data_IF_637324336711
#
_entry.id   IF_637324336711
#
_cell.length_a   1.000
_cell.length_b   1.000
_cell.length_c   1.000
_cell.angle_alpha   90.00
_cell.angle_beta   90.00
_cell.angle_gamma   90.00
#
_symmetry.space_group_name_H-M   'P 1'
#
loop_
_entity.id
_entity.type
_entity.pdbx_description
1 polymer ?
#
# COMPACT_ATOMS: atom_id res chain seq x y z
N UNK A 1 -10.29 -16.92 -17.42
CA UNK A 1 -9.88 -15.51 -17.27
C UNK A 1 -8.67 -15.42 -17.22
N UNK A 2 -7.55 -14.63 -17.85
CA UNK A 2 -6.27 -14.02 -17.97
C UNK A 2 -6.52 -13.26 -16.68
N UNK A 3 -5.41 -13.37 -15.81
CA UNK A 3 -5.10 -11.47 -14.82
C UNK A 3 -3.90 -11.16 -15.62
N UNK A 4 -3.65 -9.77 -14.98
CA UNK A 4 -2.34 -9.49 -15.15
C UNK A 4 -2.17 -8.63 -13.44
N UNK A 5 -1.24 -8.67 -13.20
CA UNK A 5 -0.43 -7.84 -12.07
C UNK A 5 0.48 -7.26 -12.55
N UNK A 6 0.94 -5.93 -11.97
CA UNK A 6 1.73 -4.70 -12.19
C UNK A 6 2.04 -4.69 -10.87
N UNK A 7 2.72 -5.34 -10.08
CA UNK A 7 3.51 -5.54 -8.67
C UNK A 7 4.34 -4.41 -8.50
N UNK A 8 4.52 -3.54 -7.74
CA UNK A 8 5.63 -3.21 -7.16
C UNK A 8 5.44 -3.22 -5.75
N UNK A 9 7.03 -2.96 -5.29
CA UNK A 9 7.11 -3.11 -3.74
C UNK A 9 8.78 -2.43 -3.48
N UNK A 10 9.10 -2.05 -2.54
CA UNK A 10 10.33 -0.83 -1.68
C UNK A 10 10.56 0.16 -2.81
N UNK A 11 9.62 0.63 -3.30
CA UNK A 11 9.67 2.13 -4.28
C UNK A 11 10.74 2.64 -3.75
N UNK A 12 10.38 2.84 -2.06
CA UNK A 12 11.30 4.17 -1.21
C UNK A 12 11.45 5.32 -1.99
N UNK A 13 10.24 6.07 -1.92
CA UNK A 13 10.02 7.64 -2.98
C UNK A 13 10.24 8.47 -2.28
N UNK A 14 11.46 9.62 -2.32
CA UNK A 14 11.75 10.34 -1.18
C UNK A 14 11.89 11.69 -1.61
N UNK A 15 12.15 11.36 -3.05
CA UNK A 15 12.81 13.23 -3.42
C UNK A 15 11.91 13.24 -5.06
N UNK A 16 11.57 14.34 -5.38
CA UNK A 16 11.27 14.90 -6.51
C UNK A 16 12.13 14.53 -7.69
N UNK A 17 13.73 14.06 -7.35
CA UNK A 17 14.71 13.68 -8.52
C UNK A 17 14.93 11.97 -8.20
N UNK A 18 14.02 11.18 -7.73
CA UNK A 18 13.92 10.09 -7.51
C UNK A 18 13.64 9.64 -9.14
N UNK A 19 14.61 8.72 -9.56
CA UNK A 19 14.48 8.33 -11.38
C UNK A 19 13.57 7.58 -11.34
N UNK A 20 13.09 7.28 -10.19
CA UNK A 20 11.22 6.42 -10.65
C UNK A 20 10.21 6.64 -11.21
N UNK A 21 10.34 8.05 -10.37
CA UNK A 21 8.91 8.86 -10.93
C UNK A 21 9.12 9.39 -12.46
N UNK A 22 10.37 9.53 -13.01
CA UNK A 22 10.56 9.72 -14.39
C UNK A 22 9.44 8.63 -15.40
N UNK A 23 10.13 7.22 -14.86
CA UNK A 23 9.80 6.24 -15.53
C UNK A 23 8.82 5.34 -15.94
N UNK A 24 7.49 6.10 -15.55
CA UNK A 24 6.09 5.31 -15.75
C UNK A 24 5.65 4.84 -16.86
N UNK A 25 6.27 5.59 -18.13
CA UNK A 25 5.68 5.21 -19.39
C UNK A 25 6.95 4.29 -19.62
N UNK A 26 7.87 4.10 -18.64
CA UNK A 26 8.32 3.01 -19.63
C UNK A 26 8.28 1.42 -18.92
N UNK A 27 7.89 1.64 -17.60
CA UNK A 27 7.14 0.83 -16.89
C UNK A 27 6.11 -0.10 -17.70
N UNK A 28 5.02 0.87 -18.04
CA UNK A 28 4.03 0.58 -18.60
C UNK A 28 4.32 -0.25 -20.06
N UNK A 29 4.99 0.29 -20.97
CA UNK A 29 5.40 -0.33 -22.00
C UNK A 29 5.90 -1.49 -22.10
N UNK A 30 6.43 -2.07 -21.00
CA UNK A 30 7.37 -3.08 -21.14
C UNK A 30 6.71 -4.13 -20.37
N UNK A 31 5.36 -4.03 -20.21
CA UNK A 31 4.51 -4.85 -19.67
C UNK A 31 3.79 -4.93 -20.99
N UNK A 32 3.21 -4.61 -21.89
CA UNK A 32 1.99 -3.70 -23.25
C UNK A 32 1.87 -4.84 -23.55
N UNK A 33 2.91 -5.89 -24.26
CA UNK A 33 2.28 -7.34 -25.14
C UNK A 33 2.07 -8.17 -23.98
N UNK A 34 2.33 -8.30 -22.53
CA UNK A 34 1.26 -9.23 -22.01
C UNK A 34 -0.03 -9.04 -21.61
N UNK A 35 -0.23 -7.74 -21.38
CA UNK A 35 -1.68 -6.84 -20.29
C UNK A 35 -2.79 -6.61 -21.98
N UNK A 36 -2.03 -6.86 -23.19
CA UNK A 36 -2.97 -7.17 -24.43
C UNK A 36 -3.47 -8.73 -24.61
N UNK A 37 -2.94 -9.46 -23.62
CA UNK A 37 -3.93 -10.65 -23.60
C UNK A 37 -4.59 -10.85 -22.21
N UNK A 38 -4.44 -9.76 -21.43
CA UNK A 38 -5.23 -10.07 -20.22
C UNK A 38 -6.85 -9.80 -20.05
N UNK A 39 -7.38 -10.58 -19.88
CA UNK A 39 -8.94 -10.49 -19.31
C UNK A 39 -9.16 -8.73 -18.55
N UNK A 40 -8.29 -8.75 -17.56
CA UNK A 40 -8.24 -7.56 -16.04
C UNK A 40 -6.75 -7.69 -15.45
N UNK A 41 -6.38 -6.26 -15.20
CA UNK A 41 -5.05 -5.46 -15.00
C UNK A 41 -5.55 -5.26 -13.63
N UNK A 42 -4.49 -5.46 -12.67
CA UNK A 42 -4.67 -4.90 -11.28
C UNK A 42 -3.44 -4.67 -11.09
N UNK A 43 -3.03 -3.30 -10.13
CA UNK A 43 -1.86 -2.89 -10.02
C UNK A 43 -2.18 -3.39 -8.54
N UNK A 44 -0.95 -3.32 -7.94
CA UNK A 44 -0.59 -3.54 -6.63
C UNK A 44 0.69 -3.57 -5.73
N UNK A 45 0.46 -3.02 -4.99
CA UNK A 45 1.69 -2.45 -3.97
C UNK A 45 1.79 -3.25 -2.55
N UNK A 46 2.86 -3.76 -2.53
CA UNK A 46 3.63 -4.17 -1.05
C UNK A 46 4.40 -4.27 -0.12
N UNK A 47 4.15 -2.48 0.24
CA UNK A 47 5.11 -1.96 1.50
C UNK A 47 5.97 -1.41 0.77
N UNK A 48 6.47 -0.56 1.57
CA UNK A 48 7.50 0.49 1.42
C UNK A 48 7.28 1.38 0.45
N UNK A 49 6.11 1.94 -0.60
CA UNK A 49 5.71 3.16 -0.81
C UNK A 49 6.56 4.36 -0.73
N UNK A 50 6.39 4.74 0.24
CA UNK A 50 7.59 6.03 0.59
C UNK A 50 8.65 5.51 1.31
N UNK A 51 9.89 6.34 1.65
CA UNK A 51 11.05 6.44 2.52
C UNK A 51 11.01 6.68 3.81
N UNK A 52 10.06 7.38 4.25
CA UNK A 52 9.88 7.72 5.90
C UNK A 52 8.62 8.13 6.41
N UNK A 53 7.53 7.48 5.34
CA UNK A 53 6.30 7.85 5.79
C UNK A 53 5.85 8.90 5.72
N UNK A 54 6.44 10.35 5.55
CA UNK A 54 5.74 11.60 5.49
C UNK A 54 5.12 11.86 4.62
N UNK A 55 4.13 13.22 4.66
CA UNK A 55 2.64 13.17 3.39
C UNK A 55 3.85 14.13 2.66
N UNK A 56 4.42 14.57 2.41
CA UNK A 56 5.55 15.61 1.07
C UNK A 56 5.79 14.15 0.47
N UNK A 57 6.40 13.01 0.91
CA UNK A 57 6.63 12.03 0.19
C UNK A 57 5.70 11.57 -1.06
N UNK A 58 4.19 11.06 -0.33
CA UNK A 58 3.21 10.41 -0.77
C UNK A 58 2.40 11.65 -1.40
N UNK A 59 2.88 12.79 -1.67
CA UNK A 59 2.17 13.46 -2.67
C UNK A 59 3.10 13.45 -3.79
N UNK A 60 4.40 12.92 -3.94
CA UNK A 60 5.19 12.54 -4.99
C UNK A 60 4.46 11.10 -5.39
N UNK A 61 4.09 9.79 -4.49
CA UNK A 61 3.81 8.73 -4.93
C UNK A 61 2.23 9.24 -5.53
N UNK A 62 1.56 9.50 -4.96
CA UNK A 62 0.42 9.79 -5.63
C UNK A 62 0.61 10.22 -7.09
N UNK A 63 1.48 11.08 -7.39
CA UNK A 63 1.48 11.89 -8.56
C UNK A 63 1.96 10.81 -9.83
N UNK A 64 3.11 9.75 -9.38
CA UNK A 64 3.38 9.09 -9.92
C UNK A 64 2.55 7.93 -9.77
N UNK A 65 1.45 7.17 -9.40
CA UNK A 65 0.66 6.12 -9.37
C UNK A 65 -0.44 6.72 -10.26
N UNK A 66 -0.83 8.07 -10.11
CA UNK A 66 -2.25 8.47 -10.83
C UNK A 66 -1.41 8.71 -12.30
N UNK A 67 -0.32 8.74 -12.60
CA UNK A 67 0.49 8.67 -13.79
C UNK A 67 0.11 7.43 -14.76
N UNK A 68 0.34 6.27 -13.70
CA UNK A 68 0.53 4.92 -14.04
C UNK A 68 -0.59 4.35 -14.59
N UNK A 69 -1.71 5.05 -13.20
CA UNK A 69 -2.94 4.74 -13.72
C UNK A 69 -3.68 4.68 -15.22
N UNK A 70 -3.56 6.23 -15.31
CA UNK A 70 -3.79 7.19 -16.07
C UNK A 70 -3.56 6.86 -17.34
N UNK A 71 -2.39 6.02 -17.54
CA UNK A 71 -1.67 5.30 -18.94
C UNK A 71 -1.93 4.06 -18.72
N UNK A 72 -2.15 3.30 -18.18
CA UNK A 72 -2.76 1.99 -18.07
C UNK A 72 -4.43 2.35 -18.31
N UNK A 73 -5.13 2.86 -17.79
CA UNK A 73 -7.08 3.07 -18.41
C UNK A 73 -7.07 3.39 -20.10
N UNK A 74 -5.90 4.02 -20.55
CA UNK A 74 -5.86 4.86 -21.95
C UNK A 74 -5.20 3.77 -22.38
N UNK A 75 -4.38 2.53 -22.49
CA UNK A 75 -4.37 1.77 -23.23
C UNK A 75 -5.20 0.23 -23.05
N UNK A 76 -5.99 0.41 -21.98
CA UNK A 76 -6.36 -0.86 -21.61
C UNK A 76 -8.04 -0.61 -21.27
N UNK A 77 -8.36 0.59 -21.21
CA UNK A 77 -9.77 0.81 -20.67
C UNK A 77 -10.39 -0.11 -19.51
N UNK A 78 -11.37 -0.72 -19.65
CA UNK A 78 -12.26 -1.27 -18.79
C UNK A 78 -11.51 -2.43 -17.98
N UNK A 79 -10.16 -3.16 -18.53
CA UNK A 79 -9.71 -4.23 -18.28
C UNK A 79 -9.12 -3.66 -16.99
N UNK A 80 -8.26 -2.56 -16.92
CA UNK A 80 -8.01 -2.01 -15.45
C UNK A 80 -8.99 -2.03 -14.47
N UNK A 81 -8.43 -2.35 -12.99
CA UNK A 81 -9.49 -2.15 -12.19
C UNK A 81 -9.16 -0.94 -11.21
N UNK A 82 -10.24 -0.97 -10.89
CA UNK A 82 -10.39 0.76 -10.19
C UNK A 82 -9.77 0.79 -8.91
N UNK A 83 -9.42 0.19 -8.42
CA UNK A 83 -8.59 0.10 -7.25
C UNK A 83 -6.85 0.11 -7.34
N UNK A 84 -6.44 0.51 -6.83
CA UNK A 84 -4.72 -0.08 -6.32
C UNK A 84 -5.02 -0.73 -5.40
N UNK A 85 -4.56 -1.75 -4.75
CA UNK A 85 -4.30 -2.60 -3.98
C UNK A 85 -2.87 -2.36 -3.05
N UNK A 86 -2.94 -1.96 -1.74
CA UNK A 86 -2.22 -1.61 -1.17
C UNK A 86 -2.12 -2.72 0.37
N UNK A 87 -1.14 -2.80 0.56
CA UNK A 87 -0.19 -3.28 1.83
C UNK A 87 0.84 -2.44 2.41
N UNK A 88 0.75 -1.29 3.38
CA UNK A 88 2.19 -1.22 4.20
C UNK A 88 3.05 -1.40 4.58
N UNK A 89 4.27 -1.26 4.43
CA UNK A 89 5.76 -1.78 4.72
C UNK A 89 6.09 -0.89 6.05
N UNK A 90 7.33 -1.12 6.58
CA UNK A 90 7.68 -0.49 7.33
C UNK A 90 8.43 1.12 7.54
N UNK A 91 8.54 0.74 5.82
CA UNK A 91 9.17 2.57 5.51
C UNK A 91 7.27 3.31 5.67
N UNK A 92 7.07 3.05 5.57
CA UNK A 92 5.78 3.65 5.45
C UNK A 92 4.86 3.96 6.70
N UNK A 93 5.67 3.90 7.94
CA UNK A 93 5.48 4.32 9.17
C UNK A 93 5.86 5.69 9.18
N UNK A 94 5.65 6.71 9.80
CA UNK A 94 5.98 7.78 10.10
C UNK A 94 6.11 7.62 11.74
N UNK A 95 7.79 7.48 11.94
CA UNK A 95 8.41 7.83 13.27
C UNK A 95 8.38 8.56 14.27
N UNK A 96 8.51 10.11 13.44
CA UNK A 96 8.00 10.91 14.30
C UNK A 96 6.57 11.21 14.78
N UNK A 97 5.71 10.24 14.37
CA UNK A 97 4.47 10.04 15.45
C UNK A 97 4.42 9.43 16.71
N UNK A 98 5.69 8.37 16.56
CA UNK A 98 6.00 7.11 17.39
C UNK A 98 6.44 8.11 19.02
N UNK A 99 5.11 7.76 19.49
CA UNK A 99 5.01 8.49 20.96
C UNK A 99 5.21 6.61 22.04
N UNK A 100 5.92 7.22 23.49
CA UNK A 100 5.87 6.91 24.40
C UNK A 100 4.99 5.30 24.57
N UNK A 101 3.75 5.92 24.35
CA UNK A 101 2.42 5.10 24.34
C UNK A 101 2.59 3.89 23.48
N UNK A 102 2.96 4.10 22.36
CA UNK A 102 2.93 3.07 21.24
C UNK A 102 4.13 2.18 21.91
N UNK A 103 5.31 2.95 22.11
CA UNK A 103 6.15 2.12 22.23
C UNK A 103 5.88 1.22 23.69
N UNK A 104 5.42 1.55 24.65
CA UNK A 104 5.25 0.95 25.76
C UNK A 104 4.28 -0.17 25.16
N UNK A 105 3.25 0.35 23.81
CA UNK A 105 1.96 -1.00 23.87
C UNK A 105 2.93 -2.01 22.83
N UNK A 106 3.86 -1.51 21.88
CA UNK A 106 4.54 -2.94 21.27
C UNK A 106 5.70 -3.33 22.23
N UNK A 107 6.33 -3.10 23.04
CA UNK A 107 7.10 -4.22 24.24
C UNK A 107 6.41 -4.42 25.39
N UNK A 108 4.72 -4.25 25.77
CA UNK A 108 4.40 -4.97 26.54
C UNK A 108 2.83 -5.92 25.84
N UNK A 109 3.18 -6.18 24.23
CA UNK A 109 2.16 -7.05 23.81
C UNK A 109 2.15 -8.19 24.03
N UNK A 110 1.21 -9.00 24.49
CA UNK A 110 0.71 -9.98 24.53
C UNK A 110 -0.71 -10.07 23.65
N UNK A 111 -0.73 -11.06 23.18
CA UNK A 111 -1.66 -11.64 21.82
C UNK A 111 -2.53 -12.51 22.68
N UNK A 112 -2.96 -12.64 23.86
CA UNK A 112 -3.93 -13.21 24.57
C UNK A 112 -4.45 -11.76 25.07
N UNK A 113 -3.90 -10.48 24.97
CA UNK A 113 -5.24 -9.34 25.50
C UNK A 113 -5.59 -8.74 24.07
N UNK A 114 -5.26 -9.20 22.87
CA UNK A 114 -5.70 -9.06 21.90
C UNK A 114 -7.29 -9.37 21.58
N UNK A 115 -8.14 -8.90 23.06
CA UNK A 115 -9.58 -9.34 22.97
C UNK A 115 -10.30 -8.84 21.64
N UNK A 116 -11.52 -7.92 22.87
CA UNK A 116 -12.68 -7.02 22.42
C UNK A 116 -12.30 -5.67 22.31
N UNK A 117 -11.24 -5.41 22.78
CA UNK A 117 -10.82 -3.93 22.83
C UNK A 117 -9.73 -3.88 21.82
N UNK A 118 -9.47 -3.01 20.91
CA UNK A 118 -9.08 -2.69 19.13
C UNK A 118 -8.14 -1.70 20.17
N UNK A 119 -8.27 -1.01 21.02
CA UNK A 119 -7.41 0.18 21.33
C UNK A 119 -5.86 0.22 21.30
N UNK A 120 -5.44 -1.08 21.77
CA UNK A 120 -4.11 -1.19 21.71
C UNK A 120 -3.93 -1.44 19.96
N UNK A 121 -4.54 -1.96 18.98
CA UNK A 121 -4.17 -1.77 17.94
C UNK A 121 -4.33 -0.53 17.18
N UNK A 122 -5.19 0.22 17.58
CA UNK A 122 -5.34 1.22 17.00
C UNK A 122 -4.17 2.15 17.51
N UNK A 123 -3.70 2.05 18.63
CA UNK A 123 -2.18 2.65 19.88
C UNK A 123 -1.16 2.47 18.34
N UNK A 124 -0.99 1.34 17.83
CA UNK A 124 -0.04 0.87 17.40
C UNK A 124 -0.08 1.36 15.81
N UNK A 125 -1.45 1.72 15.21
CA UNK A 125 -1.49 1.76 13.79
C UNK A 125 -0.93 3.29 13.50
N UNK A 126 -0.89 3.98 14.92
CA UNK A 126 -1.08 5.40 14.76
C UNK A 126 0.15 6.24 13.72
N UNK A 127 1.58 5.45 13.56
CA UNK A 127 2.59 5.72 12.97
C UNK A 127 2.21 5.67 11.27
N UNK A 128 1.14 4.91 11.26
CA UNK A 128 0.38 4.72 9.62
C UNK A 128 -0.46 5.51 9.10
N UNK A 129 -0.64 6.36 9.86
CA UNK A 129 -2.09 7.44 9.70
C UNK A 129 -2.09 8.17 8.05
N UNK A 130 -0.78 8.81 7.89
CA UNK A 130 -0.14 9.18 6.60
C UNK A 130 -0.43 8.58 5.35
N UNK A 131 -0.34 6.95 5.73
CA UNK A 131 -0.32 5.91 4.49
C UNK A 131 -1.69 5.74 4.03
N UNK A 132 -3.08 5.58 5.43
CA UNK A 132 -3.88 5.32 5.00
C UNK A 132 -4.81 6.56 4.62
N UNK A 133 -4.32 7.98 4.83
CA UNK A 133 -4.81 9.24 4.11
C UNK A 133 -4.21 8.81 2.72
N UNK A 134 -3.26 8.51 2.29
CA UNK A 134 -2.68 8.33 0.90
C UNK A 134 -3.16 7.52 -0.23
N UNK A 135 -3.59 5.97 0.96
CA UNK A 135 -4.47 4.94 0.14
C UNK A 135 -5.73 5.31 0.27
N UNK A 136 -6.71 6.08 1.06
CA UNK A 136 -8.05 6.85 0.41
C UNK A 136 -8.27 7.77 0.13
N UNK A 137 -7.29 8.78 -0.78
CA UNK A 137 -6.60 9.83 -1.40
C UNK A 137 -6.95 8.71 -3.16
N UNK A 138 -6.22 8.21 -3.01
CA UNK A 138 -5.52 7.14 -4.34
C UNK A 138 -7.12 6.69 -4.72
N UNK A 139 -7.79 6.14 -3.80
CA UNK A 139 -8.72 5.19 -4.09
C UNK A 139 -10.20 5.83 -4.37
N UNK A 140 -10.44 7.02 -3.70
CA UNK A 140 -11.54 7.63 -3.69
C UNK A 140 -12.81 7.35 -2.51
N UNK A 141 -11.75 6.54 -1.36
CA UNK A 141 -12.60 5.86 -0.29
C UNK A 141 -12.22 5.98 0.67
N UNK A 142 -12.59 6.80 2.07
CA UNK A 142 -12.39 6.38 3.27
C UNK A 142 -11.68 4.76 3.52
N UNK A 143 -10.68 5.13 4.20
CA UNK A 143 -9.94 3.77 4.77
C UNK A 143 -9.43 4.07 6.25
N UNK A 144 -9.79 3.55 7.06
CA UNK A 144 -9.31 3.41 8.75
C UNK A 144 -8.03 3.00 8.43
N UNK A 145 -6.73 3.19 9.42
CA UNK A 145 -5.96 2.23 9.55
C UNK A 145 -5.90 1.03 10.53
N UNK A 146 -5.89 -0.49 9.46
CA UNK A 146 -6.47 -1.81 9.85
C UNK A 146 -5.19 -2.58 9.87
N UNK A 147 -5.19 -3.68 10.47
CA UNK A 147 -4.14 -5.20 9.94
C UNK A 147 -4.51 -5.85 9.08
N UNK A 148 -5.80 -6.01 8.40
CA UNK A 148 -6.56 -6.31 7.25
C UNK A 148 -7.34 -5.88 6.38
N UNK A 149 -6.95 -5.64 5.32
CA UNK A 149 -8.37 -5.33 4.38
C UNK A 149 -8.20 -6.50 3.47
N UNK A 150 -9.79 -6.50 2.60
CA UNK A 150 -9.89 -6.85 1.11
C UNK A 150 -10.19 -6.03 0.30
N UNK A 151 -9.62 -6.58 -1.34
CA UNK A 151 -9.75 -5.68 -2.32
C UNK A 151 -11.05 -6.48 -2.97
N UNK A 152 -12.18 -6.31 -3.68
CA UNK A 152 -12.65 -7.28 -4.29
C UNK A 152 -13.53 -6.88 -5.71
N UNK A 153 -13.11 -7.52 -6.40
CA UNK A 153 -13.79 -7.23 -7.85
C UNK A 153 -14.41 -8.53 -8.34
N UNK A 154 -15.95 -7.92 -8.75
CA UNK A 154 -16.68 -8.67 -9.14
C UNK A 154 -16.84 -8.72 -10.66
N UNK A 155 -16.20 -9.51 -11.57
CA UNK A 155 -16.16 -9.75 -12.53
C UNK A 155 -17.30 -10.28 -13.24
N UNK A 156 -18.52 -9.98 -13.73
CA UNK A 156 -19.62 -10.69 -14.42
C UNK A 156 -19.99 -12.14 -13.47
N UNK A 157 -19.42 -13.26 -14.02
CA UNK A 157 -19.69 -14.60 -13.27
C UNK A 157 -18.30 -15.48 -12.07
N UNK A 158 -17.23 -14.42 -11.97
CA UNK A 158 -16.14 -14.76 -11.44
C UNK A 158 -15.68 -13.53 -10.41
N UNK A 159 -15.44 -13.57 -9.24
CA UNK A 159 -14.80 -12.92 -8.24
C UNK A 159 -13.42 -12.75 -7.74
N UNK A 160 -12.88 -12.02 -7.79
CA UNK A 160 -11.28 -11.65 -7.68
C UNK A 160 -11.04 -11.26 -6.28
N UNK A 161 -10.52 -11.68 -5.02
CA UNK A 161 -10.28 -11.32 -3.85
C UNK A 161 -8.64 -11.33 -3.54
N UNK A 162 -8.39 -9.96 -2.92
CA UNK A 162 -7.32 -9.63 -2.45
C UNK A 162 -7.27 -9.38 -1.38
N UNK A 163 -6.46 -10.42 -0.11
CA UNK A 163 -6.71 -10.09 1.14
C UNK A 163 -5.31 -9.41 1.58
N UNK A 164 -4.91 -8.35 1.99
CA UNK A 164 -3.67 -7.70 1.90
C UNK A 164 -3.68 -7.70 3.98
N UNK A 165 -2.67 -8.16 4.17
CA UNK A 165 -2.21 -8.32 5.83
C UNK A 165 -0.89 -6.93 5.69
N UNK A 166 -1.37 -6.86 7.01
CA UNK A 166 -0.25 -5.36 7.78
C UNK A 166 0.42 -6.16 8.46
N UNK A 167 2.08 -6.67 8.10
CA UNK A 167 2.87 -7.33 8.80
C UNK A 167 3.33 -6.22 9.48
N UNK A 168 3.34 -4.98 8.91
CA UNK A 168 4.55 -3.65 9.93
C UNK A 168 3.30 -2.48 10.32
N UNK A 169 2.60 -2.93 11.16
CA UNK A 169 1.63 -2.37 12.40
C UNK A 169 2.26 -2.01 13.21
N UNK A 170 3.42 -3.15 13.65
CA UNK A 170 4.21 -3.08 15.13
C UNK A 170 5.65 -2.57 14.59
N UNK A 171 6.20 -2.28 13.29
CA UNK A 171 7.22 -1.79 12.85
C UNK A 171 8.18 -0.76 14.09
N UNK A 172 9.38 -0.68 14.08
CA UNK A 172 9.51 0.24 14.77
C UNK A 172 11.08 0.38 14.39
N UNK A 173 11.92 1.67 14.63
CA UNK A 173 13.21 2.49 14.26
C UNK A 173 14.11 1.33 14.35
N UNK A 174 13.98 0.27 15.90
CA UNK A 174 15.18 -0.22 16.10
C UNK A 174 14.99 -2.13 16.14
N UNK A 175 13.88 -2.25 14.69
CA UNK A 175 13.67 -3.64 14.91
C UNK A 175 14.75 -4.50 14.24
N UNK A 176 14.68 -5.95 14.86
CA UNK A 176 15.71 -6.95 14.01
C UNK A 176 15.17 -6.96 13.41
N UNK A 177 16.28 -7.66 11.89
CA UNK A 177 16.16 -7.79 10.50
C UNK A 177 15.31 -9.18 10.79
N UNK A 178 13.78 -9.33 10.31
CA UNK A 178 12.90 -10.54 10.22
C UNK A 178 12.04 -10.95 11.19
N UNK A 179 11.96 -9.73 12.03
CA UNK A 179 10.63 -9.54 13.33
C UNK A 179 9.74 -9.70 12.22
N UNK A 180 8.89 -10.26 12.35
CA UNK A 180 7.27 -10.17 12.26
C UNK A 180 6.57 -10.07 13.12
N UNK A 181 5.12 -9.11 13.23
CA UNK A 181 4.88 -9.17 14.50
C UNK A 181 2.86 -9.70 13.92
#
# INVERSE_FOLDING_TARGET
MKLGILHFTDSHIKSATDWILSEFSSLVASVKTIYEECDRIYIVFTGDVVYSGSEEEYILASKFLNSIRSLLKTLYKDKVYEQIIFTPGNHDCNFNMDRQARKNAIKNMNYDYIGDDNSVIEQCLIVQEPFWNFESSINGQETKPCIYKEYIDDIQKEVVIFHSFNTAWMSSINENVGSLF
#
